data_IF_490388659066
#
_entry.id   IF_490388659066
#
_cell.length_a   1.000
_cell.length_b   1.000
_cell.length_c   1.000
_cell.angle_alpha   90.00
_cell.angle_beta   90.00
_cell.angle_gamma   90.00
#
_symmetry.space_group_name_H-M   'P 1'
#
loop_
_entity.id
_entity.type
_entity.pdbx_description
1 polymer ?
#
# COMPACT_ATOMS: atom_id res chain seq x y z
N UNK A 1 6.31 -10.75 -25.93
CA UNK A 1 5.25 -11.09 -26.24
C UNK A 1 4.36 -9.69 -25.00
N UNK A 2 3.76 -9.15 -26.23
CA UNK A 2 3.69 -8.10 -25.34
C UNK A 2 2.23 -8.27 -24.17
N UNK A 3 2.86 -7.25 -23.48
CA UNK A 3 1.55 -7.04 -22.34
C UNK A 3 0.38 -6.54 -22.78
N UNK A 4 -0.92 -7.55 -22.59
CA UNK A 4 -2.21 -7.61 -22.40
C UNK A 4 -3.05 -7.47 -21.20
N UNK A 5 -4.28 -7.13 -20.71
CA UNK A 5 -4.80 -7.15 -19.75
C UNK A 5 -5.12 -8.53 -19.36
N UNK A 6 -4.81 -9.63 -20.06
CA UNK A 6 -4.66 -10.95 -19.59
C UNK A 6 -3.59 -11.61 -18.86
N UNK A 7 -2.35 -10.89 -18.92
CA UNK A 7 -0.80 -11.21 -18.71
C UNK A 7 -0.94 -10.92 -17.21
N UNK A 8 0.00 -11.85 -16.55
CA UNK A 8 0.89 -11.65 -15.32
C UNK A 8 2.11 -11.08 -16.04
N UNK A 9 2.87 -9.85 -15.02
CA UNK A 9 3.97 -9.39 -15.36
C UNK A 9 5.01 -9.74 -14.53
N UNK A 10 6.06 -9.71 -14.51
CA UNK A 10 6.86 -9.73 -12.94
C UNK A 10 7.45 -8.86 -13.39
N UNK A 11 7.98 -7.89 -12.11
CA UNK A 11 7.93 -6.62 -12.14
C UNK A 11 9.28 -6.64 -11.01
N UNK A 12 10.20 -5.24 -11.00
CA UNK A 12 10.93 -5.13 -10.03
C UNK A 12 10.95 -3.58 -10.11
N UNK A 13 10.81 -2.37 -9.27
CA UNK A 13 10.87 -1.17 -9.14
C UNK A 13 11.73 -0.92 -8.32
N UNK A 14 11.66 0.75 -8.14
CA UNK A 14 12.45 1.36 -7.28
C UNK A 14 11.44 2.71 -7.01
N UNK A 15 10.80 3.19 -6.02
CA UNK A 15 9.51 3.59 -5.40
C UNK A 15 10.35 5.23 -4.71
N UNK A 16 10.34 6.27 -5.53
CA UNK A 16 10.93 7.73 -4.44
C UNK A 16 9.80 8.74 -4.04
N UNK A 17 10.00 9.53 -3.43
CA UNK A 17 9.25 10.65 -3.35
C UNK A 17 9.40 11.28 -4.95
N UNK A 18 8.74 13.22 -4.76
CA UNK A 18 9.46 13.87 -5.12
C UNK A 18 10.29 14.47 -5.05
N UNK A 19 11.37 14.87 -4.08
CA UNK A 19 12.14 14.95 -3.58
C UNK A 19 13.43 14.24 -3.80
N UNK A 20 13.22 12.80 -4.37
CA UNK A 20 14.27 11.89 -4.37
C UNK A 20 14.53 10.76 -3.52
N UNK A 21 14.06 10.44 -2.53
CA UNK A 21 14.03 10.31 -1.29
C UNK A 21 13.57 8.87 -1.36
N UNK A 22 14.45 7.66 -1.35
CA UNK A 22 14.16 6.26 -1.63
C UNK A 22 12.85 5.95 -0.28
N UNK A 23 11.53 4.84 -1.27
CA UNK A 23 10.70 5.14 -0.09
C UNK A 23 10.49 3.66 -0.08
N UNK A 24 10.57 2.83 -0.88
CA UNK A 24 10.40 1.60 -1.40
C UNK A 24 11.25 0.92 -2.64
N UNK A 25 12.22 -0.17 -2.62
CA UNK A 25 12.68 -0.90 -3.45
C UNK A 25 12.35 -2.35 -3.26
N UNK A 26 12.37 -3.02 -4.64
CA UNK A 26 11.62 -4.45 -5.10
C UNK A 26 12.92 -4.56 -5.93
N UNK A 27 13.89 -5.51 -5.21
CA UNK A 27 14.57 -6.11 -6.39
C UNK A 27 14.62 -7.70 -6.44
N UNK A 28 13.92 -8.25 -5.69
CA UNK A 28 13.16 -9.34 -6.52
C UNK A 28 12.02 -9.94 -7.02
N UNK A 29 11.80 -9.84 -8.47
CA UNK A 29 11.10 -10.14 -9.19
C UNK A 29 9.62 -10.81 -8.56
N UNK A 30 8.53 -9.82 -8.63
CA UNK A 30 6.73 -10.33 -7.96
C UNK A 30 6.26 -10.39 -9.18
N UNK A 31 5.31 -11.44 -9.49
CA UNK A 31 4.20 -11.16 -10.44
C UNK A 31 2.56 -10.65 -10.11
N UNK A 32 2.62 -9.83 -10.62
CA UNK A 32 1.21 -9.09 -10.54
C UNK A 32 0.22 -9.75 -11.65
N UNK A 33 -0.78 -9.76 -11.51
CA UNK A 33 -1.69 -10.02 -13.06
C UNK A 33 -2.71 -8.42 -13.10
N UNK A 34 -2.68 -8.46 -14.28
CA UNK A 34 -3.03 -7.58 -15.14
C UNK A 34 -4.57 -7.82 -15.48
N UNK A 35 -5.05 -6.36 -15.38
CA UNK A 35 -7.09 -6.43 -15.27
C UNK A 35 -7.82 -6.55 -14.41
N UNK A 36 -7.21 -7.00 -13.14
CA UNK A 36 -7.26 -7.15 -11.94
C UNK A 36 -6.99 -6.45 -10.35
N UNK A 37 -7.05 -6.21 -9.75
CA UNK A 37 -6.73 -5.25 -8.40
C UNK A 37 -5.15 -5.80 -7.58
N UNK A 38 -4.66 -5.95 -8.32
CA UNK A 38 -3.01 -5.99 -8.30
C UNK A 38 -2.23 -4.53 -8.15
N UNK A 39 -2.48 -4.53 -9.09
CA UNK A 39 -1.68 -3.04 -9.16
C UNK A 39 -2.25 -1.59 -9.62
N UNK A 40 -2.05 -0.62 -9.21
CA UNK A 40 -2.37 0.79 -9.36
C UNK A 40 -3.23 0.32 -11.23
N UNK A 41 -4.08 1.98 -11.33
CA UNK A 41 -4.73 1.33 -12.82
C UNK A 41 -3.65 2.33 -13.65
N UNK A 42 -3.12 3.37 -13.16
CA UNK A 42 -1.72 4.22 -14.14
C UNK A 42 -1.01 3.40 -14.33
N UNK A 43 -0.39 2.73 -13.56
CA UNK A 43 0.75 1.21 -13.71
C UNK A 43 0.18 0.14 -14.68
N UNK A 44 -1.35 -0.45 -14.42
CA UNK A 44 -1.72 -1.50 -15.65
C UNK A 44 -1.76 -0.26 -17.25
N UNK A 45 -1.66 0.82 -17.03
CA UNK A 45 -2.26 1.51 -18.41
C UNK A 45 -0.70 1.57 -18.84
N UNK A 46 0.56 1.69 -17.97
CA UNK A 46 1.56 2.19 -18.23
C UNK A 46 2.16 0.70 -19.18
N UNK A 47 2.07 -0.12 -18.60
CA UNK A 47 2.47 -1.65 -18.88
C UNK A 47 2.38 -2.31 -20.28
N UNK A 48 0.71 -1.82 -20.41
CA UNK A 48 -0.07 -2.32 -21.68
C UNK A 48 1.69 -1.98 -23.22
N UNK A 49 1.18 -2.84 -24.05
CA UNK A 49 2.21 -2.68 -24.84
C UNK A 49 3.23 -2.66 -24.49
N UNK A 50 4.11 -2.75 -23.51
CA UNK A 50 5.53 -2.97 -22.85
C UNK A 50 5.78 -4.77 -23.36
N UNK A 51 7.29 -4.64 -23.30
CA UNK A 51 7.37 -6.33 -23.21
C UNK A 51 8.90 -6.62 -22.12
N UNK A 52 9.01 -7.78 -22.37
CA UNK A 52 10.52 -8.36 -21.17
C UNK A 52 11.77 -7.14 -21.50
N UNK A 53 11.98 -6.20 -20.26
CA UNK A 53 13.34 -5.85 -20.35
C UNK A 53 13.17 -4.48 -20.59
N UNK A 54 11.97 -4.16 -20.85
CA UNK A 54 11.37 -2.58 -20.80
C UNK A 54 11.48 -2.03 -19.59
N UNK A 55 11.94 -0.80 -19.52
CA UNK A 55 12.16 -0.01 -18.45
C UNK A 55 11.33 1.34 -18.46
N UNK A 56 9.96 1.67 -17.70
CA UNK A 56 9.14 1.90 -17.23
C UNK A 56 9.58 3.44 -16.24
N UNK A 57 9.44 4.95 -16.17
CA UNK A 57 9.31 5.77 -15.19
C UNK A 57 7.97 6.57 -15.44
N UNK A 58 7.21 6.32 -14.22
CA UNK A 58 6.33 7.28 -13.80
C UNK A 58 6.05 7.94 -12.59
N UNK A 59 5.61 9.34 -12.89
CA UNK A 59 5.07 10.28 -12.07
C UNK A 59 3.28 9.98 -11.40
N UNK A 60 3.34 9.67 -10.61
CA UNK A 60 2.04 9.10 -9.48
C UNK A 60 1.51 10.26 -8.91
N UNK A 61 0.95 10.88 -9.10
CA UNK A 61 -0.01 12.09 -8.23
C UNK A 61 -0.90 11.30 -6.82
N UNK A 62 -1.15 12.12 -5.73
CA UNK A 62 -2.02 11.09 -4.83
C UNK A 62 -2.83 10.48 -5.40
N UNK A 63 -3.66 11.13 -6.18
CA UNK A 63 -5.03 10.38 -6.41
C UNK A 63 -5.25 9.47 -7.44
N UNK A 64 -3.79 8.98 -8.37
CA UNK A 64 -2.79 8.03 -8.94
C UNK A 64 -2.68 6.40 -8.60
N UNK A 65 -2.25 6.78 -6.67
CA UNK A 65 -1.47 6.42 -5.94
C UNK A 65 -2.37 5.73 -5.00
N UNK A 66 -2.17 6.42 -3.45
CA UNK A 66 -2.63 5.89 -2.29
C UNK A 66 -3.43 6.86 -1.64
N UNK A 67 -4.42 7.92 -2.77
CA UNK A 67 -5.28 8.95 -2.66
C UNK A 67 -4.65 9.95 -1.71
N UNK A 68 -5.42 10.98 -1.23
CA UNK A 68 -5.44 12.15 -0.66
C UNK A 68 -5.27 12.02 0.38
N UNK A 69 -4.36 12.71 1.43
CA UNK A 69 -5.04 12.72 3.14
C UNK A 69 -6.03 13.24 3.30
N UNK A 70 -6.47 12.26 4.32
CA UNK A 70 -7.68 12.06 4.66
C UNK A 70 -7.48 13.09 6.38
N UNK A 71 -8.14 14.25 7.03
CA UNK A 71 -8.17 14.35 8.06
C UNK A 71 -8.93 13.74 8.69
N UNK A 72 -10.08 13.43 8.46
CA UNK A 72 -11.15 12.31 8.77
C UNK A 72 -11.24 11.27 9.86
N UNK A 73 -9.82 10.35 9.14
CA UNK A 73 -9.43 9.32 9.65
C UNK A 73 -8.21 9.75 10.40
N UNK A 74 -8.20 10.48 10.95
CA UNK A 74 -7.35 10.92 11.99
C UNK A 74 -8.14 11.27 13.26
N UNK A 75 -7.98 10.42 14.60
CA UNK A 75 -8.83 10.27 15.79
C UNK A 75 -8.33 10.18 16.75
N UNK A 76 -8.61 10.63 17.88
CA UNK A 76 -8.12 10.89 19.60
C UNK A 76 -9.22 9.97 20.43
N UNK A 77 -8.22 9.01 20.38
CA UNK A 77 -8.86 8.32 21.60
C UNK A 77 -8.23 8.52 23.49
N UNK A 78 -8.86 7.88 24.14
CA UNK A 78 -8.18 7.69 25.51
C UNK A 78 -7.39 7.16 25.87
N UNK A 79 -6.11 7.26 26.05
CA UNK A 79 -4.97 6.03 26.17
C UNK A 79 -5.44 5.35 26.96
N UNK A 80 -6.49 5.50 28.09
CA UNK A 80 -6.66 4.01 28.99
C UNK A 80 -7.48 3.14 28.83
N UNK A 81 -7.96 3.27 27.17
CA UNK A 81 -8.45 2.14 25.77
C UNK A 81 -7.21 1.12 25.62
N UNK A 82 -6.22 1.62 25.96
CA UNK A 82 -5.38 0.53 24.91
C UNK A 82 -4.35 0.15 26.51
N UNK A 83 -3.16 -0.51 25.89
CA UNK A 83 -2.67 -1.63 26.95
C UNK A 83 -1.32 -0.35 27.06
N UNK A 84 -0.77 -1.08 28.51
CA UNK A 84 0.73 -0.29 28.60
C UNK A 84 1.64 -0.48 27.26
N UNK A 85 2.61 0.09 27.20
CA UNK A 85 4.00 -0.51 26.26
C UNK A 85 3.42 -0.15 24.83
N UNK A 86 2.51 1.18 24.55
CA UNK A 86 2.30 2.19 23.42
C UNK A 86 3.37 2.56 23.22
N UNK A 87 3.77 2.64 21.53
CA UNK A 87 4.50 3.20 20.99
C UNK A 87 4.36 4.16 19.96
N UNK A 88 4.91 5.55 19.39
CA UNK A 88 4.76 5.94 18.19
C UNK A 88 4.95 5.19 17.46
N UNK A 89 4.48 5.12 16.16
CA UNK A 89 4.74 4.12 14.77
C UNK A 89 3.87 2.24 14.76
N UNK A 90 3.23 2.36 16.05
CA UNK A 90 2.78 1.07 16.14
C UNK A 90 1.25 0.88 15.82
N UNK A 91 1.09 0.19 15.05
CA UNK A 91 -0.42 -0.32 13.74
C UNK A 91 -1.09 -0.84 14.56
N UNK A 92 -2.34 -0.15 14.26
CA UNK A 92 -3.37 -1.55 14.94
C UNK A 92 -4.33 -1.51 14.02
N UNK A 93 -5.10 -3.07 13.92
CA UNK A 93 -6.12 -3.18 12.88
C UNK A 93 -7.61 -2.44 13.77
N UNK A 94 -8.44 -1.94 12.80
CA UNK A 94 -9.87 -1.16 12.99
C UNK A 94 -10.36 -2.45 14.09
N UNK A 95 -10.26 -3.75 13.36
CA UNK A 95 -11.23 -4.66 14.02
C UNK A 95 -10.25 -4.86 15.12
N UNK A 96 -9.82 -4.36 15.75
CA UNK A 96 -8.74 -4.73 17.35
C UNK A 96 -8.70 -3.79 17.63
N UNK A 97 -9.32 -2.92 17.20
CA UNK A 97 -9.28 -1.55 18.61
C UNK A 97 -10.29 -1.82 19.49
N UNK A 98 -9.73 -1.24 21.06
CA UNK A 98 -10.82 -1.47 22.10
C UNK A 98 -12.33 -1.24 21.62
N UNK A 99 -13.36 -2.17 22.39
CA UNK A 99 -14.72 -1.43 21.78
C UNK A 99 -14.96 -0.29 22.58
N UNK A 100 -14.71 0.43 23.34
CA UNK A 100 -15.09 1.75 23.79
C UNK A 100 -14.10 2.67 22.87
N UNK A 101 -13.74 2.80 21.89
CA UNK A 101 -13.40 3.45 20.83
C UNK A 101 -14.50 4.09 20.06
N UNK A 102 -14.62 5.17 19.42
CA UNK A 102 -15.57 5.73 18.49
C UNK A 102 -15.89 5.17 17.23
N UNK A 103 -17.60 4.71 17.79
CA UNK A 103 -17.97 3.95 16.39
C UNK A 103 -17.69 4.38 15.00
N UNK A 104 -17.27 6.10 15.27
CA UNK A 104 -17.58 6.56 13.43
C UNK A 104 -15.84 5.63 12.94
N UNK A 105 -15.09 5.67 13.88
CA UNK A 105 -14.01 4.64 13.53
C UNK A 105 -13.93 3.45 12.51
N UNK A 106 -13.57 3.55 11.08
CA UNK A 106 -14.06 2.73 10.04
C UNK A 106 -13.19 1.34 10.85
N UNK A 107 -13.46 0.41 10.69
CA UNK A 107 -12.75 -1.09 10.94
C UNK A 107 -12.16 -2.02 9.94
N UNK A 108 -12.16 -1.54 8.83
CA UNK A 108 -11.27 -2.26 7.87
C UNK A 108 -10.18 -1.38 7.58
N UNK A 109 -10.16 -0.56 8.20
CA UNK A 109 -8.85 0.68 8.21
C UNK A 109 -7.27 0.26 9.13
N UNK A 110 -6.31 0.49 8.72
CA UNK A 110 -5.39 0.11 9.61
C UNK A 110 -4.92 1.41 10.36
N UNK A 111 -4.98 1.57 11.48
CA UNK A 111 -4.66 2.61 11.68
C UNK A 111 -2.87 2.68 12.51
N UNK A 112 -2.35 4.03 12.64
CA UNK A 112 -0.98 4.07 12.60
C UNK A 112 -1.43 5.19 14.24
N UNK A 113 -0.42 4.57 15.19
CA UNK A 113 -0.03 5.67 16.24
C UNK A 113 0.82 6.89 15.93
N UNK A 114 0.56 7.77 15.93
CA UNK A 114 1.25 8.90 15.47
C UNK A 114 1.68 9.76 16.75
N UNK A 115 0.84 9.99 17.43
CA UNK A 115 1.42 10.72 19.18
C UNK A 115 1.05 9.94 20.04
N UNK A 116 1.24 10.39 21.39
CA UNK A 116 1.12 9.18 22.13
C UNK A 116 1.54 10.47 23.61
N UNK A 117 0.00 11.26 24.29
CA UNK A 117 0.02 12.05 24.91
C UNK A 117 -0.73 11.57 26.21
N UNK A 118 -0.51 12.17 27.79
CA UNK A 118 -0.55 11.52 29.24
C UNK A 118 -2.42 10.97 28.80
N UNK A 119 -2.75 11.42 28.11
CA UNK A 119 -4.55 10.93 28.56
C UNK A 119 -5.34 10.38 27.30
N UNK A 120 -4.47 10.89 26.03
CA UNK A 120 -4.65 10.51 24.63
C UNK A 120 -3.58 10.15 23.93
N UNK A 121 -4.53 9.41 22.85
CA UNK A 121 -3.66 9.02 21.76
C UNK A 121 -4.12 9.17 20.38
N UNK A 122 -3.45 9.72 19.43
CA UNK A 122 -3.73 10.20 18.02
C UNK A 122 -3.72 8.75 16.83
N UNK A 123 -4.41 8.20 16.49
CA UNK A 123 -4.41 7.23 15.31
C UNK A 123 -4.88 7.89 14.11
N UNK A 124 -3.86 7.25 13.10
CA UNK A 124 -4.26 8.22 11.89
C UNK A 124 -4.35 7.07 10.70
N UNK A 125 -5.45 7.09 10.44
CA UNK A 125 -5.77 5.80 9.61
C UNK A 125 -5.56 5.99 7.90
N UNK A 126 -4.82 7.04 7.43
CA UNK A 126 -4.49 7.18 6.19
C UNK A 126 -3.42 5.90 6.53
N UNK A 127 -2.96 5.65 4.74
CA UNK A 127 -2.27 5.18 3.87
C UNK A 127 -1.08 5.79 4.51
N UNK A 128 0.67 4.96 4.84
CA UNK A 128 1.58 6.50 5.02
C UNK A 128 1.69 6.80 3.86
N UNK A 129 1.60 6.65 2.93
CA UNK A 129 2.04 7.76 1.49
C UNK A 129 0.58 8.30 0.54
N UNK A 130 -0.94 8.10 1.34
CA UNK A 130 -1.09 9.05 1.34
C UNK A 130 -1.06 10.55 1.41
N UNK A 131 -1.40 11.26 0.17
CA UNK A 131 -1.49 13.09 0.25
C UNK A 131 0.35 13.30 -0.55
N UNK A 132 0.81 12.03 -0.84
CA UNK A 132 2.29 12.20 -1.86
C UNK A 132 2.00 11.84 -2.79
N UNK A 133 3.04 12.87 -3.81
CA UNK A 133 3.15 12.29 -5.36
C UNK A 133 4.47 11.65 -5.22
N UNK A 134 4.42 10.88 -6.53
CA UNK A 134 5.57 9.46 -5.95
C UNK A 134 6.28 9.45 -7.32
N UNK A 135 7.43 9.05 -7.34
CA UNK A 135 7.82 8.65 -8.68
C UNK A 135 8.61 7.18 -8.58
N UNK A 136 8.33 6.50 -9.52
CA UNK A 136 8.42 4.75 -9.46
C UNK A 136 8.85 4.43 -11.20
N UNK A 137 10.10 3.69 -10.91
CA UNK A 137 10.95 3.42 -11.94
C UNK A 137 10.31 1.56 -11.83
N UNK A 138 10.04 1.02 -13.04
CA UNK A 138 9.61 -0.42 -13.19
C UNK A 138 10.42 -0.90 -13.78
N UNK A 139 10.95 -2.03 -13.88
CA UNK A 139 11.34 -2.89 -15.06
C UNK A 139 10.59 -4.38 -15.13
N UNK A 140 10.41 -4.12 -16.38
CA UNK A 140 9.83 -5.82 -16.63
C UNK A 140 10.77 -6.91 -16.38
N UNK A 141 10.57 -7.76 -15.61
CA UNK A 141 11.70 -8.98 -16.28
C UNK A 141 10.92 -10.17 -16.90
N UNK A 142 9.37 -10.48 -16.80
CA UNK A 142 8.37 -11.35 -17.28
C UNK A 142 7.17 -11.25 -17.58
N UNK A 143 7.31 -12.09 -18.79
CA UNK A 143 5.39 -11.73 -18.99
C UNK A 143 5.27 -13.15 -19.34
N UNK A 144 3.87 -13.47 -18.83
CA UNK A 144 3.29 -14.85 -19.09
C UNK A 144 1.82 -14.70 -19.01
N UNK A 145 0.65 -15.65 -19.67
CA UNK A 145 -0.44 -15.59 -19.53
C UNK A 145 -0.76 -16.07 -18.23
N UNK A 146 -1.86 -15.80 -17.61
CA UNK A 146 -2.51 -15.76 -16.62
C UNK A 146 -3.23 -17.06 -16.40
N UNK A 147 -3.48 -17.83 -15.47
CA UNK A 147 -4.23 -19.33 -14.90
C UNK A 147 -5.68 -18.80 -15.84
N UNK A 148 -6.50 -19.63 -15.08
CA UNK A 148 -7.84 -19.79 -15.40
C UNK A 148 -8.41 -19.32 -14.04
N UNK A 149 -7.44 -19.61 -12.95
CA UNK A 149 -7.70 -19.26 -11.73
C UNK A 149 -7.26 -17.86 -11.45
N UNK A 150 -6.27 -17.67 -11.84
CA UNK A 150 -6.00 -15.66 -11.57
C UNK A 150 -6.94 -15.07 -12.39
N UNK A 151 -7.65 -15.18 -13.18
CA UNK A 151 -8.25 -14.51 -14.08
C UNK A 151 -9.51 -14.57 -13.11
N UNK A 152 -10.22 -15.95 -12.54
CA UNK A 152 -11.63 -15.68 -12.12
C UNK A 152 -11.36 -15.15 -10.51
N UNK A 153 -10.30 -14.68 -9.84
CA UNK A 153 -9.72 -14.14 -8.71
C UNK A 153 -9.43 -12.95 -9.09
N UNK A 154 -9.17 -12.27 -10.29
CA UNK A 154 -8.91 -11.27 -10.28
C UNK A 154 -7.16 -10.75 -9.84
N UNK A 155 -6.34 -11.79 -9.57
CA UNK A 155 -5.26 -11.75 -8.70
C UNK A 155 -4.56 -12.50 -9.10
N UNK A 156 -3.18 -12.61 -8.93
CA UNK A 156 -2.26 -13.92 -8.67
C UNK A 156 -1.68 -14.13 -7.18
N UNK A 157 -2.52 -13.54 -6.38
CA UNK A 157 -1.34 -13.46 -5.06
C UNK A 157 -1.03 -12.13 -4.45
N UNK A 158 -0.59 -11.74 -5.41
CA UNK A 158 0.62 -10.30 -4.80
C UNK A 158 -0.31 -9.57 -5.37
N UNK A 159 -0.42 -8.10 -4.30
CA UNK A 159 -0.84 -7.39 -4.24
C UNK A 159 0.30 -6.05 -4.38
N UNK A 160 -0.04 -5.05 -5.27
CA UNK A 160 0.93 -4.38 -5.14
C UNK A 160 1.34 -3.38 -4.35
N UNK A 161 2.37 -3.35 -3.44
CA UNK A 161 2.78 -2.43 -2.38
C UNK A 161 1.57 -2.78 -1.26
N UNK A 162 2.26 -4.05 -0.51
CA UNK A 162 2.23 -4.82 0.36
C UNK A 162 2.93 -3.94 0.92
N UNK A 163 2.84 -2.44 2.57
CA UNK A 163 4.28 -2.05 2.58
C UNK A 163 4.19 -3.18 3.65
N UNK A 164 5.58 -3.90 4.30
CA UNK A 164 5.72 -4.18 5.32
C UNK A 164 5.49 -3.22 6.86
N UNK A 165 5.04 -3.95 7.51
CA UNK A 165 4.85 -3.54 8.83
C UNK A 165 5.85 -2.61 8.97
N UNK A 166 6.04 -1.26 9.85
CA UNK A 166 6.96 -0.62 10.18
C UNK A 166 7.81 -1.18 11.22
N UNK A 167 9.30 -0.82 11.41
CA UNK A 167 9.96 -1.72 11.66
C UNK A 167 9.87 -1.82 13.50
N UNK A 168 10.03 -2.82 13.77
CA UNK A 168 9.50 -2.95 15.46
C UNK A 168 7.72 -2.87 15.46
N UNK A 169 6.77 -2.63 14.76
CA UNK A 169 5.83 -2.92 14.85
C UNK A 169 5.17 -4.80 14.64
N UNK A 170 5.24 -5.29 15.66
CA UNK A 170 4.28 -6.55 15.43
C UNK A 170 3.14 -5.91 15.50
N UNK A 171 2.36 -6.43 14.54
CA UNK A 171 1.16 -5.51 14.10
C UNK A 171 0.34 -6.42 15.60
N UNK A 172 -0.51 -5.22 16.10
CA UNK A 172 -1.23 -5.92 17.23
C UNK A 172 -2.75 -6.57 16.55
N UNK A 173 -2.92 -7.79 16.17
CA UNK A 173 -3.82 -8.40 15.79
C UNK A 173 -4.40 -9.00 16.36
#
# INVERSE_FOLDING_TARGET
MNITPDCVVALTWVLKDTHGELLDELDDPVEFYLGGHDLLDKIQHALQAHQVGDQIDLHLEPEDAFGDFDESLIFLEPRGLFPEGLEEGMTIEGHALPAACSSEMPKEVIYTITDIYPEHVVLDGNHPLSGMALRISLKITGVRHATSQEKAHGSCGSGFFTLPPAPGSDTLH
#
